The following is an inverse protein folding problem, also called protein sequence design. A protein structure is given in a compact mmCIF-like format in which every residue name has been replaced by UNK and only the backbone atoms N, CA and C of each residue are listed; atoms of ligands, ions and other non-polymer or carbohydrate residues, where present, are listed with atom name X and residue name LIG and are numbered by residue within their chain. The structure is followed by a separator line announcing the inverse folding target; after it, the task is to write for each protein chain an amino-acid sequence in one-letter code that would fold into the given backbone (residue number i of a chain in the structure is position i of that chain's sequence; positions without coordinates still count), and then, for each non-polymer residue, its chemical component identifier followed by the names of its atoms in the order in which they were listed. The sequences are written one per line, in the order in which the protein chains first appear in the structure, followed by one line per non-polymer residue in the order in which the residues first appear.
data_IF_499889752620
#
_entry.id   IF_499889752620
#
_cell.length_a   1.000
_cell.length_b   1.000
_cell.length_c   1.000
_cell.angle_alpha   90.00
_cell.angle_beta   90.00
_cell.angle_gamma   90.00
#
_symmetry.space_group_name_H-M   'P 1'
#
loop_
_entity.id
_entity.type
_entity.pdbx_description
1 polymer ?
#
# COMPACT_ATOMS: atom_id res chain seq x y z
N UNK A 1 -6.58 -2.79 -14.32
CA UNK A 1 -6.35 -2.23 -13.14
C UNK A 1 -8.28 -2.62 -12.71
N UNK A 2 -8.45 -2.86 -11.49
CA UNK A 2 -10.09 -3.09 -10.65
C UNK A 2 -9.31 -4.28 -9.71
N UNK A 3 -10.68 -4.55 -9.56
CA UNK A 3 -10.53 -5.71 -8.57
C UNK A 3 -11.90 -6.88 -8.68
N UNK A 4 -12.24 -7.73 -8.70
CA UNK A 4 -12.83 -8.97 -8.62
C UNK A 4 -14.07 -8.91 -7.62
N UNK A 5 -13.32 -8.31 -6.48
CA UNK A 5 -14.60 -8.33 -5.42
C UNK A 5 -15.49 -6.94 -5.60
N UNK A 6 -16.10 -7.03 -5.35
CA UNK A 6 -17.39 -5.60 -5.99
C UNK A 6 -17.64 -5.06 -4.10
N UNK A 7 -17.05 -5.72 -3.23
CA UNK A 7 -17.59 -5.19 -2.07
C UNK A 7 -16.26 -4.70 -1.36
N UNK A 8 -15.27 -4.44 -2.20
CA UNK A 8 -14.22 -4.23 -1.59
C UNK A 8 -13.58 -3.37 -2.91
N UNK A 9 -12.80 -2.04 -2.36
CA UNK A 9 -11.80 -1.29 -3.39
C UNK A 9 -10.77 -1.64 -3.74
N UNK A 10 -10.69 -1.63 -4.89
CA UNK A 10 -9.60 -2.40 -5.23
C UNK A 10 -8.13 -1.98 -5.05
N UNK A 11 -7.95 -0.92 -4.51
CA UNK A 11 -6.95 -0.33 -3.59
C UNK A 11 -6.80 0.66 -2.42
N UNK A 12 -6.42 -0.52 -1.15
CA UNK A 12 -6.52 0.09 -0.17
C UNK A 12 -5.16 0.38 0.05
N UNK A 13 -5.58 1.35 1.31
CA UNK A 13 -3.94 2.43 2.48
C UNK A 13 -4.74 1.91 3.72
N UNK A 14 -3.40 1.93 4.22
CA UNK A 14 -3.10 1.65 5.56
C UNK A 14 -2.01 2.75 6.25
N UNK A 15 -2.39 3.51 7.71
CA UNK A 15 -1.02 3.96 7.92
C UNK A 15 -1.30 3.89 9.38
N UNK A 16 0.59 3.66 10.00
CA UNK A 16 0.91 3.26 11.19
C UNK A 16 1.54 4.68 11.59
N UNK A 17 1.96 5.00 12.75
CA UNK A 17 2.39 5.54 13.33
C UNK A 17 3.92 4.85 13.94
N UNK A 18 5.07 4.93 13.95
CA UNK A 18 6.72 4.49 14.06
C UNK A 18 6.94 5.23 15.66
N UNK A 19 7.99 5.19 16.50
CA UNK A 19 8.29 5.94 17.49
C UNK A 19 9.49 7.23 16.41
N UNK A 20 9.44 7.32 15.77
CA UNK A 20 10.76 8.21 15.03
C UNK A 20 9.74 9.57 15.03
N UNK A 21 10.55 10.54 14.11
CA UNK A 21 9.97 11.52 13.77
C UNK A 21 9.44 11.64 13.02
N UNK A 22 7.98 12.36 13.16
CA UNK A 22 6.37 12.57 12.49
C UNK A 22 7.01 12.57 10.81
N UNK A 23 6.75 12.11 10.00
CA UNK A 23 6.58 12.54 8.78
C UNK A 23 4.98 12.67 8.43
N UNK A 24 4.56 13.50 7.02
CA UNK A 24 3.47 13.95 6.43
C UNK A 24 3.59 13.06 5.92
N UNK A 25 2.23 12.31 5.83
CA UNK A 25 1.62 11.30 4.96
C UNK A 25 0.19 11.65 5.07
N UNK A 26 0.20 12.24 3.62
CA UNK A 26 -0.91 13.13 3.19
C UNK A 26 -1.79 11.82 2.39
N UNK A 27 -3.16 12.29 1.60
CA UNK A 27 -4.22 11.47 1.06
C UNK A 27 -3.53 11.89 -0.41
N UNK A 28 -3.05 12.76 -0.67
CA UNK A 28 -2.02 12.94 -2.14
C UNK A 28 -1.19 11.61 -2.39
N UNK A 29 -0.72 11.34 -1.97
CA UNK A 29 0.10 9.83 -1.89
C UNK A 29 -0.56 8.10 -2.37
N UNK A 30 -2.18 8.85 -2.22
CA UNK A 30 -2.76 7.33 -2.47
C UNK A 30 -4.08 8.20 -3.67
N UNK A 31 -3.78 9.51 -3.75
CA UNK A 31 -4.70 10.31 -5.05
C UNK A 31 -5.32 9.71 -6.08
N UNK A 32 -5.81 9.70 -7.28
CA UNK A 32 -5.67 9.11 -8.17
C UNK A 32 -4.78 9.99 -9.13
N UNK A 33 -4.31 10.93 -8.95
CA UNK A 33 -3.61 11.76 -9.94
C UNK A 33 -4.30 12.58 -10.77
N UNK A 34 -3.74 12.08 -11.93
CA UNK A 34 -4.61 11.70 -13.11
C UNK A 34 -5.37 11.78 -13.92
N UNK A 35 -5.28 10.26 -13.24
CA UNK A 35 -6.19 9.12 -13.29
C UNK A 35 -7.70 9.19 -12.88
N UNK A 36 -8.73 8.42 -13.81
CA UNK A 36 -9.96 8.21 -12.69
C UNK A 36 -9.74 8.02 -11.48
N UNK A 37 -10.61 8.99 -10.92
CA UNK A 37 -11.26 8.80 -9.15
C UNK A 37 -11.84 7.37 -9.10
N UNK A 38 -11.77 6.34 -9.72
CA UNK A 38 -11.85 5.20 -9.43
C UNK A 38 -11.19 4.40 -9.06
N UNK A 39 -9.76 4.73 -9.52
CA UNK A 39 -8.46 4.45 -8.80
C UNK A 39 -7.67 5.12 -7.87
N UNK A 40 -8.80 5.55 -6.98
CA UNK A 40 -8.15 6.13 -5.68
C UNK A 40 -7.77 5.20 -4.71
N UNK A 41 -6.98 5.28 -4.03
CA UNK A 41 -6.68 4.61 -2.79
C UNK A 41 -8.14 5.10 -1.67
N UNK A 42 -8.45 4.00 -0.81
CA UNK A 42 -9.45 4.09 0.37
C UNK A 42 -8.55 3.73 1.58
N UNK A 43 -8.55 4.76 2.42
CA UNK A 43 -8.06 4.76 3.65
C UNK A 43 -8.71 3.70 4.55
N UNK A 44 -8.09 2.69 5.05
CA UNK A 44 -8.60 1.75 6.23
C UNK A 44 -7.85 2.02 7.86
N UNK A 45 -8.84 1.44 8.77
CA UNK A 45 -8.24 1.02 9.74
C UNK A 45 -8.54 0.19 10.52
N UNK A 46 -8.16 -0.35 11.82
CA UNK A 46 -8.72 -1.11 12.41
C UNK A 46 -9.12 -0.75 13.65
N UNK A 47 -9.65 0.40 13.33
CA UNK A 47 -10.30 1.13 14.66
C UNK A 47 -12.12 0.88 14.66
N UNK A 48 -13.18 1.26 15.87
CA UNK A 48 -14.40 1.34 15.41
C UNK A 48 -14.72 2.00 13.95
N UNK A 49 -14.19 2.61 13.52
CA UNK A 49 -14.50 3.41 12.51
C UNK A 49 -13.89 2.93 11.15
N UNK A 50 -13.86 2.00 10.76
CA UNK A 50 -12.67 0.86 9.68
C UNK A 50 -12.40 2.02 8.64
N UNK A 51 -13.27 2.24 8.42
CA UNK A 51 -13.07 3.94 6.58
C UNK A 51 -13.89 4.89 7.33
N UNK A 52 -13.48 6.22 6.93
CA UNK A 52 -14.31 7.04 7.66
C UNK A 52 -15.25 7.58 6.70
N UNK A 53 -16.76 7.88 7.78
CA UNK A 53 -17.84 8.05 6.97
C UNK A 53 -18.59 7.15 6.25
N UNK A 54 -18.36 5.78 7.09
CA UNK A 54 -18.96 4.45 6.33
C UNK A 54 -20.15 4.13 6.36
N UNK A 55 -19.94 4.86 8.24
CA UNK A 55 -21.79 4.06 8.75
C UNK A 55 -22.72 5.57 8.54
N UNK A 56 -24.29 4.68 8.21
CA UNK A 56 -24.83 5.67 8.07
C UNK A 56 -25.45 6.81 8.95
N UNK A 57 -25.72 7.90 9.01
CA UNK A 57 -26.05 8.86 9.94
C UNK A 57 -27.12 8.55 10.73
N UNK A 58 -27.41 8.99 12.14
CA UNK A 58 -28.13 8.55 12.88
C UNK A 58 -29.31 8.62 12.37
N UNK A 59 -30.64 7.62 12.80
CA UNK A 59 -31.61 7.72 11.79
C UNK A 59 -32.04 7.52 10.33
N UNK A 60 -31.09 7.25 9.56
CA UNK A 60 -30.72 6.51 8.98
C UNK A 60 -31.18 5.13 8.52
N UNK A 61 -31.97 4.12 8.46
CA UNK A 61 -32.20 3.05 7.79
C UNK A 61 -31.46 2.71 6.80
N UNK A 62 -30.81 1.15 6.70
CA UNK A 62 -30.32 0.96 5.51
C UNK A 62 -31.37 0.73 3.89
N UNK A 63 -32.24 0.74 4.43
CA UNK A 63 -33.60 0.82 3.64
C UNK A 63 -33.78 2.12 2.91
N UNK A 64 -33.72 3.21 3.61
CA UNK A 64 -33.76 4.85 3.26
C UNK A 64 -32.65 5.00 2.82
N UNK A 65 -31.29 4.39 2.99
CA UNK A 65 -29.87 5.09 2.31
C UNK A 65 -29.91 4.40 1.18
N UNK A 66 -30.33 2.93 0.83
CA UNK A 66 -30.88 2.44 -0.80
C UNK A 66 -31.46 3.25 -1.48
N UNK A 67 -32.70 3.76 -0.93
CA UNK A 67 -33.74 4.45 -2.15
C UNK A 67 -33.16 5.98 -2.20
N UNK A 68 -32.44 6.67 -1.07
CA UNK A 68 -31.68 7.93 -1.55
C UNK A 68 -30.41 7.20 -2.61
N UNK A 69 -29.93 6.61 -2.18
CA UNK A 69 -28.57 6.34 -3.45
C UNK A 69 -29.52 5.90 -4.98
N UNK A 70 -30.28 5.10 -5.01
CA UNK A 70 -31.17 5.42 -6.46
C UNK A 70 -31.97 6.22 -6.83
N UNK A 71 -32.58 7.18 -5.89
CA UNK A 71 -32.68 8.26 -6.51
C UNK A 71 -31.99 9.61 -7.38
N UNK A 72 -30.40 9.27 -6.15
CA UNK A 72 -29.57 9.80 -6.71
C UNK A 72 -28.70 9.52 -8.29
N UNK A 73 -28.66 7.96 -8.30
CA UNK A 73 -28.53 7.23 -9.50
C UNK A 73 -29.20 7.67 -10.84
N UNK A 74 -30.21 7.79 -10.61
CA UNK A 74 -31.39 8.49 -11.41
C UNK A 74 -31.05 9.73 -12.03
N UNK A 75 -31.10 10.64 -11.02
CA UNK A 75 -30.47 12.17 -11.55
C UNK A 75 -29.00 12.25 -11.82
N UNK A 76 -28.32 11.31 -11.62
CA UNK A 76 -27.08 11.41 -11.93
C UNK A 76 -27.20 10.70 -13.33
N UNK A 77 -28.17 9.84 -13.87
CA UNK A 77 -27.95 9.27 -15.15
C UNK A 77 -28.60 10.08 -16.48
N UNK A 78 -29.46 11.42 -15.57
CA UNK A 78 -30.26 12.41 -16.85
C UNK A 78 -29.07 13.17 -16.74
N UNK A 79 -28.40 13.82 -15.60
CA UNK A 79 -27.02 14.83 -15.74
C UNK A 79 -25.93 14.26 -17.22
N UNK A 80 -25.60 12.49 -16.82
CA UNK A 80 -24.69 12.07 -17.96
C UNK A 80 -25.00 12.15 -19.43
N UNK A 81 -26.78 11.96 -19.44
CA UNK A 81 -27.36 12.32 -20.61
C UNK A 81 -27.24 13.27 -21.40
N UNK A 82 -27.17 14.48 -20.67
CA UNK A 82 -26.77 15.86 -21.03
C UNK A 82 -25.54 16.11 -21.32
N UNK A 83 -24.86 15.87 -20.76
CA UNK A 83 -23.09 16.25 -19.91
C UNK A 83 -22.33 15.44 -20.29
N UNK A 84 -22.58 14.01 -20.69
CA UNK A 84 -21.68 12.93 -21.14
C UNK A 84 -20.09 13.29 -20.80
N UNK A 85 -20.47 13.34 -19.28
CA UNK A 85 -19.05 13.40 -18.63
C UNK A 85 -19.16 11.95 -17.45
N UNK A 86 -17.76 11.10 -18.08
CA UNK A 86 -17.63 9.92 -17.21
C UNK A 86 -17.30 10.24 -15.52
N UNK A 87 -16.97 11.35 -15.34
CA UNK A 87 -16.79 11.68 -14.32
C UNK A 87 -18.46 11.10 -12.79
N UNK A 88 -19.52 11.57 -13.78
CA UNK A 88 -20.99 11.41 -13.07
C UNK A 88 -21.15 9.55 -12.57
N UNK A 89 -20.74 9.01 -13.99
CA UNK A 89 -20.47 7.32 -13.45
C UNK A 89 -19.98 7.15 -12.57
N UNK A 90 -18.50 7.53 -12.61
CA UNK A 90 -17.40 6.93 -11.53
C UNK A 90 -18.36 7.76 -10.46
N UNK A 91 -18.81 8.67 -9.73
CA UNK A 91 -19.27 9.40 -8.64
C UNK A 91 -20.48 8.32 -7.93
N UNK A 92 -21.53 7.40 -9.13
CA UNK A 92 -22.46 6.88 -8.54
C UNK A 92 -21.80 5.21 -8.55
N UNK A 93 -20.74 5.27 -9.40
CA UNK A 93 -19.92 3.46 -8.76
C UNK A 93 -19.09 3.79 -7.60
N UNK A 94 -19.00 4.97 -7.06
CA UNK A 94 -18.46 5.08 -5.75
C UNK A 94 -19.56 5.09 -4.71
N UNK A 95 -20.27 5.40 -4.67
CA UNK A 95 -21.55 5.68 -3.96
C UNK A 95 -22.33 4.12 -3.59
N UNK A 96 -22.25 3.18 -4.55
CA UNK A 96 -22.74 1.87 -4.94
C UNK A 96 -21.25 0.89 -4.08
N UNK A 97 -20.40 1.56 -4.34
CA UNK A 97 -19.23 0.77 -3.52
C UNK A 97 -19.10 1.09 -2.31
N UNK A 98 -19.39 2.24 -1.65
CA UNK A 98 -19.40 2.72 -0.02
C UNK A 98 -20.43 1.95 0.62
N UNK A 99 -21.58 1.90 -0.03
CA UNK A 99 -22.89 1.25 0.33
C UNK A 99 -22.56 -0.52 0.85
N UNK A 100 -21.88 -1.07 -0.13
CA UNK A 100 -21.52 -2.33 -0.09
C UNK A 100 -20.62 -2.56 1.18
N UNK A 101 -19.80 -1.67 0.48
CA UNK A 101 -18.57 -1.88 2.17
C UNK A 101 -19.16 -1.91 3.67
N UNK A 102 -20.11 -0.95 4.04
CA UNK A 102 -21.35 -0.58 5.22
C UNK A 102 -21.08 -2.31 6.11
N UNK A 103 -21.19 -3.28 4.74
CA UNK A 103 -21.10 -4.91 5.37
C UNK A 103 -19.83 -5.68 5.32
N UNK A 104 -19.61 -5.20 4.41
CA UNK A 104 -18.18 -6.19 4.14
C UNK A 104 -16.95 -5.64 5.14
N UNK A 105 -16.60 -4.36 5.34
CA UNK A 105 -15.66 -4.06 6.14
C UNK A 105 -15.88 -4.16 7.63
N UNK A 106 -16.73 -4.01 8.47
CA UNK A 106 -16.47 -4.39 9.87
C UNK A 106 -16.08 -5.93 9.74
N UNK A 107 -17.05 -6.80 9.11
CA UNK A 107 -16.70 -8.11 8.66
C UNK A 107 -14.81 -8.59 8.54
N UNK A 108 -14.32 -7.70 7.80
CA UNK A 108 -12.97 -7.96 7.55
C UNK A 108 -12.03 -7.60 8.35
N UNK A 109 -12.55 -6.27 8.88
CA UNK A 109 -11.64 -5.76 10.39
C UNK A 109 -11.53 -6.22 11.53
N UNK A 110 -12.42 -6.99 11.82
CA UNK A 110 -12.59 -7.29 12.74
C UNK A 110 -10.97 -8.33 13.43
N UNK A 111 -10.44 -8.11 14.00
CA UNK A 111 -9.36 -9.17 14.22
C UNK A 111 -9.95 -9.89 15.24
N UNK A 112 -10.68 -9.59 16.74
CA UNK A 112 -11.24 -10.10 18.02
C UNK A 112 -11.13 -11.89 17.17
N UNK A 113 -11.54 -12.36 16.13
CA UNK A 113 -11.86 -13.71 16.03
C UNK A 113 -10.77 -14.63 15.15
N UNK A 114 -9.73 -13.69 15.16
CA UNK A 114 -8.06 -14.40 14.88
C UNK A 114 -8.07 -15.53 16.14
N UNK A 115 -7.13 -16.99 15.56
CA UNK A 115 -6.74 -17.75 16.48
C UNK A 115 -5.55 -17.11 17.36
N UNK A 116 -5.60 -17.26 18.24
CA UNK A 116 -4.54 -17.16 19.46
C UNK A 116 -2.71 -17.31 18.70
N UNK A 117 -2.40 -18.60 17.59
CA UNK A 117 -1.54 -18.92 17.23
C UNK A 117 -1.39 -17.83 16.04
N UNK A 118 -2.35 -16.39 15.52
CA UNK A 118 -1.91 -15.52 14.70
C UNK A 118 -1.35 -14.58 15.34
N UNK A 119 -2.15 -14.32 16.69
CA UNK A 119 -2.17 -13.06 17.26
C UNK A 119 -0.74 -13.39 17.97
N UNK A 120 -0.37 -14.66 18.06
CA UNK A 120 1.13 -14.82 19.03
C UNK A 120 2.23 -14.62 17.76
N UNK A 121 1.95 -15.27 16.83
CA UNK A 121 2.80 -14.94 15.68
C UNK A 121 3.05 -13.17 15.02
N UNK A 122 2.02 -12.50 14.75
CA UNK A 122 1.94 -10.95 14.59
C UNK A 122 2.83 -10.45 15.98
N UNK A 123 2.14 -10.55 17.16
CA UNK A 123 2.51 -10.06 18.59
C UNK A 123 1.50 -9.21 18.87
N UNK A 124 1.31 -8.97 20.23
CA UNK A 124 0.21 -8.45 20.83
C UNK A 124 -0.46 -7.29 19.91
N UNK A 125 0.65 -6.32 19.38
CA UNK A 125 0.37 -5.16 19.14
C UNK A 125 -0.39 -5.18 17.75
N UNK A 126 -0.82 -6.48 17.67
CA UNK A 126 -1.33 -6.85 16.28
C UNK A 126 -2.98 -6.31 16.26
N UNK A 127 -3.04 -6.38 17.62
CA UNK A 127 -4.98 -6.33 18.52
C UNK A 127 -4.87 -5.10 18.83
N UNK A 128 -3.84 -3.48 18.72
CA UNK A 128 -4.20 -2.20 18.85
C UNK A 128 -4.05 -1.37 17.43
N UNK A 129 -5.23 -0.76 17.77
CA UNK A 129 -5.43 0.52 16.32
C UNK A 129 -4.27 1.01 15.80
N UNK A 130 -3.65 1.13 14.13
CA UNK A 130 -3.19 2.01 14.14
C UNK A 130 -1.39 1.31 14.06
N UNK A 131 -1.04 0.51 14.78
CA UNK A 131 0.29 -0.16 14.73
C UNK A 131 0.99 -0.63 13.44
N UNK A 132 2.04 -0.87 13.45
CA UNK A 132 1.97 -1.52 12.10
C UNK A 132 1.63 -3.22 12.13
N UNK A 133 1.85 -3.83 12.85
CA UNK A 133 1.49 -5.00 13.44
C UNK A 133 0.15 -5.56 13.21
N UNK A 134 -0.95 -4.38 13.93
CA UNK A 134 -2.39 -4.27 13.13
C UNK A 134 -2.70 -4.18 11.82
N UNK A 135 -1.77 -3.57 11.53
CA UNK A 135 -2.08 -3.34 9.40
C UNK A 135 -1.20 -4.29 9.18
N UNK A 136 -0.36 -4.91 9.06
CA UNK A 136 0.27 -5.89 8.96
C UNK A 136 -0.84 -7.17 8.54
N UNK A 137 -1.48 -7.19 9.82
CA UNK A 137 -2.88 -8.55 9.64
C UNK A 137 -3.51 -8.13 8.89
N UNK A 138 -4.08 -6.59 9.04
CA UNK A 138 -5.21 -6.41 8.35
C UNK A 138 -5.02 -6.57 6.65
N UNK A 139 -3.74 -6.04 6.26
CA UNK A 139 -3.19 -6.32 5.00
C UNK A 139 -3.59 -7.38 4.46
N UNK A 140 -2.93 -8.70 5.29
CA UNK A 140 -3.28 -9.74 5.31
C UNK A 140 -4.70 -10.79 4.92
N UNK A 141 -5.57 -10.27 5.43
CA UNK A 141 -7.25 -10.25 5.52
C UNK A 141 -7.14 -9.68 4.18
N UNK A 142 -7.51 -8.10 4.08
CA UNK A 142 -7.77 -7.73 2.87
C UNK A 142 -7.10 -8.51 1.45
N UNK A 143 -6.25 -9.03 1.62
CA UNK A 143 -5.23 -9.62 0.05
C UNK A 143 -6.15 -10.93 0.35
N UNK A 144 -6.54 -11.14 1.39
CA UNK A 144 -7.09 -13.00 1.66
C UNK A 144 -8.81 -12.54 0.81
N UNK A 145 -9.35 -11.57 1.37
CA UNK A 145 -10.81 -10.86 0.63
C UNK A 145 -10.22 -10.33 -0.84
N UNK A 146 -9.18 -10.44 -1.40
CA UNK A 146 -9.09 -10.53 -2.94
C UNK A 146 -9.07 -8.70 -2.86
N UNK A 147 -8.62 -8.13 -2.53
CA UNK A 147 -7.93 -6.72 -2.28
C UNK A 147 -6.96 -6.70 -3.14
N UNK A 148 -7.15 -6.01 -4.28
CA UNK A 148 -5.61 -5.89 -5.52
C UNK A 148 -4.37 -5.44 -5.14
N UNK A 149 -4.42 -4.16 -4.31
CA UNK A 149 -3.50 -3.67 -3.61
C UNK A 149 -3.88 -2.89 -2.37
N UNK A 150 -2.85 -3.30 -1.49
CA UNK A 150 -2.43 -3.06 -0.19
C UNK A 150 -1.28 -2.17 -0.24
N UNK A 151 -1.43 -0.97 0.02
CA UNK A 151 -0.46 -0.14 0.53
C UNK A 151 -0.26 -0.08 2.03
N UNK A 152 0.67 -0.27 2.67
CA UNK A 152 0.50 0.30 4.42
C UNK A 152 1.89 1.11 4.20
N UNK A 153 2.08 2.44 4.84
CA UNK A 153 2.55 3.64 5.36
C UNK A 153 2.88 3.18 6.73
N UNK A 154 4.64 3.07 7.01
CA UNK A 154 5.08 3.24 8.07
C UNK A 154 5.78 4.47 8.59
N UNK A 155 4.95 5.47 9.60
CA UNK A 155 6.39 6.76 9.43
C UNK A 155 7.34 6.63 10.42
N UNK A 156 8.18 7.47 10.45
CA UNK A 156 9.20 7.35 11.71
C UNK A 156 10.61 7.02 11.30
N UNK A 157 11.01 6.95 9.79
CA UNK A 157 12.31 6.39 8.76
C UNK A 157 12.89 7.69 8.61
N UNK A 158 12.66 8.95 8.66
CA UNK A 158 13.20 10.09 7.98
C UNK A 158 13.99 10.75 10.00
N UNK A 159 15.36 10.08 9.91
CA UNK A 159 15.90 10.12 11.11
C UNK A 159 17.10 11.07 10.60
N UNK A 160 16.72 12.22 11.21
CA UNK A 160 17.70 13.19 10.68
C UNK A 160 18.41 13.61 12.17
N UNK A 161 18.41 13.14 13.26
CA UNK A 161 18.60 12.97 14.72
C UNK A 161 18.58 11.87 15.42
N UNK A 162 19.58 11.60 16.75
CA UNK A 162 19.43 10.67 17.37
C UNK A 162 18.67 8.95 16.39
N UNK A 163 19.04 8.88 15.32
CA UNK A 163 19.12 7.64 14.65
C UNK A 163 19.00 6.40 15.83
N UNK A 164 20.39 6.13 16.10
CA UNK A 164 20.51 4.95 17.58
C UNK A 164 19.35 4.42 17.48
N UNK A 165 18.64 5.87 18.64
CA UNK A 165 17.22 5.28 19.45
C UNK A 165 16.06 5.29 18.96
N UNK A 166 16.02 5.86 17.89
CA UNK A 166 14.70 5.77 17.13
C UNK A 166 14.98 4.72 16.03
N UNK A 167 16.15 4.16 15.28
CA UNK A 167 16.59 3.00 14.48
C UNK A 167 16.00 1.87 15.24
N UNK A 168 16.26 1.50 16.98
CA UNK A 168 15.96 0.65 18.07
C UNK A 168 14.17 0.42 17.98
N UNK A 169 13.58 1.61 18.25
CA UNK A 169 12.41 1.54 18.28
C UNK A 169 11.37 1.10 16.91
N UNK A 170 11.84 1.95 15.83
CA UNK A 170 11.50 1.20 14.48
C UNK A 170 11.40 0.01 14.22
N UNK A 171 12.53 -0.54 14.08
CA UNK A 171 12.98 -2.66 14.23
C UNK A 171 12.00 -3.09 14.83
N UNK A 172 11.88 -2.39 15.77
CA UNK A 172 10.71 -3.28 17.28
C UNK A 172 9.51 -3.33 16.65
N UNK A 173 9.14 -2.30 16.07
CA UNK A 173 7.81 -2.45 15.45
C UNK A 173 7.35 -2.75 14.06
N UNK A 174 8.54 -2.92 13.03
CA UNK A 174 8.72 -3.61 11.72
C UNK A 174 8.64 -5.01 12.04
N UNK A 175 9.75 -5.15 12.26
CA UNK A 175 10.35 -6.87 12.45
C UNK A 175 9.59 -7.93 12.32
N UNK A 176 8.96 -8.15 13.67
CA UNK A 176 8.08 -9.24 13.54
C UNK A 176 6.94 -9.25 13.24
N UNK A 177 6.83 -8.24 12.21
CA UNK A 177 5.15 -8.06 12.34
C UNK A 177 5.20 -8.59 10.50
N UNK A 178 6.51 -8.05 9.73
CA UNK A 178 6.95 -8.17 8.53
C UNK A 178 7.35 -9.79 8.36
N UNK A 179 7.76 -10.07 9.22
CA UNK A 179 8.28 -11.54 8.66
C UNK A 179 6.78 -12.38 9.50
N UNK A 180 5.87 -12.16 10.38
CA UNK A 180 4.33 -12.42 10.54
C UNK A 180 3.77 -12.69 9.48
N UNK A 181 3.58 -11.60 8.54
CA UNK A 181 2.69 -11.03 6.95
C UNK A 181 2.99 -12.65 6.10
N UNK A 182 4.79 -12.46 5.42
CA UNK A 182 4.90 -13.63 4.76
C UNK A 182 5.10 -15.07 5.55
N UNK A 183 4.86 -15.26 6.43
CA UNK A 183 5.06 -16.52 7.04
C UNK A 183 3.19 -16.49 6.92
N UNK A 184 2.46 -16.24 7.77
CA UNK A 184 0.92 -16.36 7.19
C UNK A 184 0.30 -16.38 6.21
N UNK A 185 1.03 -15.58 5.23
CA UNK A 185 0.57 -15.73 3.68
C UNK A 185 1.20 -17.20 3.27
N UNK A 186 1.92 -17.25 3.23
CA UNK A 186 2.73 -18.82 3.10
C UNK A 186 2.33 -19.39 3.54
N UNK A 187 1.66 -19.94 5.00
CA UNK A 187 0.91 -20.88 5.61
C UNK A 187 -0.35 -21.40 5.14
N UNK A 188 -1.15 -20.15 4.39
CA UNK A 188 -2.33 -20.17 3.92
C UNK A 188 -2.27 -20.57 2.30
N UNK A 189 -1.09 -20.67 1.83
CA UNK A 189 -1.15 -20.58 0.22
C UNK A 189 -1.12 -19.53 -0.47
N UNK A 190 -1.53 -18.37 -0.04
CA UNK A 190 -1.66 -17.59 -0.61
C UNK A 190 0.14 -16.69 -1.23
N UNK A 191 0.71 -17.10 -0.73
CA UNK A 191 2.22 -16.38 -0.67
C UNK A 191 2.49 -16.37 -2.38
N UNK A 192 2.01 -17.58 -2.89
CA UNK A 192 2.50 -17.85 -4.48
C UNK A 192 1.82 -17.00 -5.49
N UNK A 193 0.70 -15.92 -4.83
CA UNK A 193 -0.04 -15.15 -5.41
C UNK A 193 -0.22 -13.56 -5.07
N UNK A 194 0.77 -13.83 -4.26
CA UNK A 194 0.85 -12.19 -3.46
C UNK A 194 2.08 -11.84 -3.24
N UNK A 195 2.47 -10.65 -4.10
CA UNK A 195 3.67 -9.75 -3.84
C UNK A 195 3.83 -9.01 -2.79
N UNK A 196 4.70 -9.33 -2.18
CA UNK A 196 4.64 -8.78 -0.62
C UNK A 196 6.26 -7.62 -1.05
N UNK A 197 6.35 -6.43 -0.74
CA UNK A 197 7.57 -5.64 -1.19
C UNK A 197 7.13 -4.20 -0.12
N UNK A 198 8.66 -4.65 0.39
CA UNK A 198 9.39 -3.87 1.59
C UNK A 198 10.33 -3.02 1.37
N UNK A 199 10.39 -1.69 1.56
CA UNK A 199 11.17 -0.56 1.17
C UNK A 199 11.32 0.99 1.37
N UNK A 200 12.20 1.40 1.35
CA UNK A 200 11.90 3.52 1.55
C UNK A 200 12.00 3.86 0.25
N UNK A 201 11.50 4.79 0.21
CA UNK A 201 11.46 5.54 -1.42
C UNK A 201 13.08 6.19 -1.79
N UNK A 202 13.76 6.07 -0.72
CA UNK A 202 15.23 5.93 -1.12
C UNK A 202 16.34 5.71 -0.10
N UNK A 203 17.74 5.26 -0.24
CA UNK A 203 18.41 5.39 0.96
C UNK A 203 18.89 6.82 1.69
N UNK A 204 19.88 6.65 2.67
CA UNK A 204 20.39 7.09 3.80
C UNK A 204 21.73 7.41 3.57
N UNK A 205 22.41 8.97 3.91
CA UNK A 205 23.61 8.74 3.65
C UNK A 205 24.64 7.78 4.53
N UNK A 206 26.02 7.85 4.13
CA UNK A 206 27.03 6.82 5.03
C UNK A 206 27.47 7.49 6.01
N UNK A 207 27.85 9.00 6.02
CA UNK A 207 27.81 9.86 6.66
C UNK A 207 26.74 10.44 7.62
N UNK A 208 27.06 10.99 8.61
CA UNK A 208 26.38 11.84 9.66
C UNK A 208 25.94 13.25 8.93
N UNK A 209 24.75 13.28 9.45
CA UNK A 209 24.18 14.82 9.20
C UNK A 209 24.21 15.58 10.34
N UNK A 210 24.91 17.07 10.02
CA UNK A 210 25.26 18.22 11.38
C UNK A 210 26.88 17.39 11.66
N UNK A 211 26.52 17.56 13.40
CA UNK A 211 28.01 16.99 13.93
C UNK A 211 27.87 15.84 14.27
N UNK A 212 28.95 15.21 14.52
CA UNK A 212 28.91 13.56 14.72
C UNK A 212 28.97 14.26 16.49
N UNK A 213 27.77 13.08 17.27
CA UNK A 213 27.87 12.91 18.68
C UNK A 213 27.51 11.26 18.92
N UNK A 214 27.79 10.86 19.64
CA UNK A 214 28.39 8.95 19.11
C UNK A 214 26.64 8.81 19.17
N UNK A 215 26.07 9.51 20.36
CA UNK A 215 24.16 9.42 21.11
C UNK A 215 23.37 10.39 20.26
N UNK A 216 23.75 11.39 19.70
CA UNK A 216 22.19 12.12 18.84
C UNK A 216 23.38 12.05 17.20
N UNK A 217 23.22 11.40 16.49
CA UNK A 217 23.72 11.81 15.13
C UNK A 217 22.02 11.34 14.22
N UNK A 218 22.34 11.73 12.88
CA UNK A 218 21.41 11.40 12.05
C UNK A 218 22.25 11.29 10.66
N UNK A 219 21.28 10.73 9.78
CA UNK A 219 21.64 10.54 8.35
C UNK A 219 20.59 11.23 6.96
N UNK A 220 21.72 12.13 6.02
CA UNK A 220 20.76 12.88 4.84
C UNK A 220 19.92 11.45 4.14
N UNK A 221 19.26 12.31 2.95
CA UNK A 221 18.88 11.68 1.99
C UNK A 221 19.63 11.09 1.10
N UNK A 222 20.01 10.21 0.60
CA UNK A 222 20.66 9.83 -0.66
C UNK A 222 19.72 8.26 -1.77
N UNK A 223 19.38 9.02 -2.43
CA UNK A 223 18.81 8.62 -3.57
C UNK A 223 19.49 7.24 -4.77
N UNK A 224 20.76 7.86 -4.48
CA UNK A 224 21.74 6.70 -5.31
C UNK A 224 21.97 5.13 -5.56
N UNK A 225 21.65 4.84 -3.84
CA UNK A 225 21.49 3.63 -3.34
C UNK A 225 20.71 3.31 -1.98
N UNK A 226 19.88 2.22 -2.13
CA UNK A 226 19.07 1.89 -1.11
C UNK A 226 18.50 0.58 -1.52
N UNK A 227 18.13 -0.24 -0.62
CA UNK A 227 17.60 -1.34 -1.01
C UNK A 227 16.36 -2.04 -0.74
N UNK A 228 15.32 -2.66 -1.33
CA UNK A 228 14.06 -3.12 -0.94
C UNK A 228 14.04 -4.59 -0.82
N UNK A 229 13.53 -5.29 -0.21
CA UNK A 229 13.03 -6.84 -0.28
C UNK A 229 11.57 -7.09 -0.87
N UNK A 230 12.00 -8.21 -1.89
CA UNK A 230 10.60 -8.92 -2.20
C UNK A 230 10.19 -10.34 -2.07
N UNK A 231 8.70 -10.85 -1.24
CA UNK A 231 8.92 -12.23 -1.31
C UNK A 231 7.38 -12.53 -1.97
N UNK A 232 7.09 -13.94 -2.17
CA UNK A 232 6.18 -14.09 -3.31
C UNK A 232 5.65 -13.74 -4.60
N UNK A 233 4.77 -14.33 -5.35
CA UNK A 233 4.22 -13.46 -6.59
C UNK A 233 5.02 -13.48 -7.76
N UNK A 234 5.96 -15.07 -7.81
CA UNK A 234 6.65 -15.02 -8.59
C UNK A 234 8.10 -14.67 -8.14
N UNK A 235 8.34 -13.84 -7.27
CA UNK A 235 9.85 -13.64 -7.24
C UNK A 235 10.62 -14.67 -6.82
N UNK A 236 11.83 -14.77 -7.35
CA UNK A 236 13.33 -16.04 -7.07
C UNK A 236 13.38 -15.72 -5.26
N UNK A 237 13.39 -17.13 -4.22
CA UNK A 237 13.71 -16.66 -3.19
C UNK A 237 14.87 -17.10 -2.52
N UNK A 238 15.11 -16.64 -1.63
CA UNK A 238 16.79 -16.52 -1.14
C UNK A 238 18.07 -15.99 -2.08
N UNK A 239 17.28 -15.23 -2.61
CA UNK A 239 19.01 -13.98 -3.05
C UNK A 239 19.25 -13.00 -3.08
N UNK A 240 20.20 -12.25 -3.40
CA UNK A 240 20.63 -10.78 -3.07
C UNK A 240 20.92 -10.66 -4.74
N UNK A 241 20.11 -9.59 -5.04
CA UNK A 241 20.52 -8.80 -6.34
C UNK A 241 20.82 -7.50 -6.10
N UNK A 242 22.02 -7.15 -6.75
CA UNK A 242 23.07 -5.96 -6.95
C UNK A 242 23.56 -6.04 -5.75
N UNK A 243 25.01 -4.99 -5.73
CA UNK A 243 26.05 -4.74 -4.43
C UNK A 243 26.12 -3.54 -5.00
N UNK A 244 26.33 -2.74 -3.22
CA UNK A 244 26.73 -1.27 -3.74
C UNK A 244 28.40 -1.44 -3.08
N UNK A 245 29.18 -0.36 -2.98
CA UNK A 245 30.63 -0.01 -2.71
C UNK A 245 30.62 -0.33 -1.26
N UNK A 246 31.84 -0.49 -0.81
CA UNK A 246 32.05 -0.88 0.58
C UNK A 246 31.52 0.28 1.72
N UNK A 247 31.19 1.02 1.07
CA UNK A 247 30.36 2.37 2.13
C UNK A 247 29.18 2.72 1.88
N UNK A 248 28.28 1.72 1.17
CA UNK A 248 26.70 1.94 0.80
C UNK A 248 26.52 3.13 -0.07
N UNK A 249 27.24 3.57 -0.61
CA UNK A 249 26.90 5.31 -1.50
C UNK A 249 26.85 4.85 -2.92
N UNK A 250 27.23 4.01 -3.59
CA UNK A 250 26.67 3.55 -5.32
C UNK A 250 26.60 2.40 -5.53
N UNK A 251 26.23 2.25 -6.24
CA UNK A 251 25.76 0.40 -7.06
C UNK A 251 26.72 0.46 -7.62
N UNK A 252 27.79 -0.82 -7.40
CA UNK A 252 28.68 -1.00 -8.49
C UNK A 252 28.10 -2.32 -8.91
N UNK A 253 27.06 -3.16 -8.75
CA UNK A 253 26.69 -4.45 -9.73
C UNK A 253 25.49 -4.14 -9.67
N UNK A 254 24.44 -4.86 -10.49
CA UNK A 254 23.24 -4.73 -11.27
C UNK A 254 22.35 -3.90 -10.80
N UNK A 255 23.04 -2.45 -11.23
CA UNK A 255 21.46 -1.44 -10.78
C UNK A 255 20.22 -2.30 -11.26
N UNK A 256 19.18 -1.14 -10.19
CA UNK A 256 17.65 -1.54 -10.74
C UNK A 256 17.36 -0.32 -10.89
N UNK A 257 16.71 0.48 -11.83
CA UNK A 257 16.08 1.56 -11.77
C UNK A 257 14.66 1.58 -11.53
N UNK A 258 14.54 2.39 -10.96
CA UNK A 258 13.00 2.58 -10.47
C UNK A 258 11.75 1.92 -11.95
N UNK A 259 12.65 2.26 -12.98
CA UNK A 259 11.74 2.21 -13.99
C UNK A 259 11.51 0.49 -13.98
N UNK A 260 12.84 -0.05 -13.92
CA UNK A 260 13.40 -1.70 -14.23
C UNK A 260 12.19 -2.20 -12.84
N UNK A 261 12.03 -2.08 -12.18
CA UNK A 261 11.56 -1.87 -10.84
C UNK A 261 9.89 -2.03 -10.64
N UNK A 262 9.26 -0.80 -11.42
CA UNK A 262 8.33 -0.75 -11.78
C UNK A 262 7.70 -1.85 -12.84
N UNK A 263 8.35 -1.73 -14.00
CA UNK A 263 8.39 -3.14 -15.02
C UNK A 263 8.26 -4.19 -14.70
N UNK A 264 9.52 -4.60 -13.85
CA UNK A 264 9.31 -5.78 -12.93
C UNK A 264 8.13 -6.08 -12.44
N UNK A 265 7.87 -5.12 -11.58
CA UNK A 265 6.73 -5.43 -10.48
C UNK A 265 5.70 -5.74 -11.17
N UNK A 266 5.12 -5.29 -12.24
CA UNK A 266 3.71 -4.95 -13.92
C UNK A 266 3.86 -6.14 -14.66
N UNK A 267 5.08 -6.57 -14.42
CA UNK A 267 5.03 -7.97 -15.14
C UNK A 267 4.65 -9.34 -14.22
N UNK A 268 5.38 -9.32 -13.00
CA UNK A 268 4.91 -10.22 -12.09
C UNK A 268 3.16 -10.26 -11.68
N UNK A 269 2.72 -9.03 -12.11
CA UNK A 269 1.12 -8.93 -12.16
C UNK A 269 0.81 -9.12 -13.40
N UNK A 270 1.29 -9.91 -14.50
CA UNK A 270 0.68 -10.34 -15.51
C UNK A 270 0.45 -9.26 -16.72
N UNK A 271 1.08 -7.51 -16.62
CA UNK A 271 0.88 -6.70 -17.21
C UNK A 271 2.24 -6.51 -18.08
N UNK A 272 1.71 -6.60 -19.30
CA UNK A 272 3.25 -6.08 -20.27
C UNK A 272 3.30 -4.17 -19.86
N UNK A 273 3.85 -3.95 -19.34
CA UNK A 273 4.33 -2.71 -19.18
C UNK A 273 4.34 -1.60 -20.69
N UNK A 274 4.78 -2.14 -21.72
CA UNK A 274 5.24 -1.66 -22.66
C UNK A 274 4.01 -0.98 -23.62
N UNK A 275 2.81 -2.22 -23.46
CA UNK A 275 1.44 -2.33 -23.60
C UNK A 275 0.50 -1.71 -23.11
N UNK A 276 0.67 -0.94 -21.76
CA UNK A 276 0.34 -0.56 -20.72
C UNK A 276 0.49 1.47 -20.95
N UNK A 277 -1.04 1.65 -22.03
CA UNK A 277 -0.87 2.86 -22.53
C UNK A 277 -2.28 3.62 -21.61
N UNK A 278 -2.18 4.71 -21.01
CA UNK A 278 -2.85 5.76 -20.74
C UNK A 278 -3.26 6.92 -21.76
N UNK A 279 -4.44 6.98 -21.57
CA UNK A 279 -4.66 8.37 -22.65
C UNK A 279 -5.22 9.57 -22.03
N UNK A 280 -4.08 10.41 -22.14
CA UNK A 280 -4.77 11.52 -21.21
C UNK A 280 -4.95 12.68 -21.95
N UNK A 281 -5.51 13.43 -22.11
CA UNK A 281 -5.45 15.55 -22.74
C UNK A 281 -5.09 14.74 -24.45
N UNK A 282 -5.87 13.50 -25.01
CA UNK A 282 -5.25 13.92 -25.97
C UNK A 282 -3.44 12.74 -26.59
N UNK A 283 -2.99 12.57 -25.28
CA UNK A 283 -1.80 12.12 -25.55
C UNK A 283 -1.82 10.49 -25.24
N UNK A 284 -1.05 9.64 -25.55
CA UNK A 284 -1.03 8.39 -25.06
C UNK A 284 0.10 8.59 -24.20
N UNK A 285 0.24 7.89 -22.93
CA UNK A 285 1.63 7.57 -22.19
C UNK A 285 1.76 6.30 -21.65
N UNK A 286 2.80 5.77 -21.79
CA UNK A 286 3.25 4.56 -21.01
C UNK A 286 3.86 5.06 -19.45
N UNK A 287 3.35 4.10 -18.39
CA UNK A 287 3.03 4.42 -16.95
C UNK A 287 4.80 4.37 -16.43
N UNK A 288 5.67 3.31 -17.43
CA UNK A 288 7.11 3.52 -17.58
C UNK A 288 7.71 4.34 -18.38
N UNK A 289 7.10 5.35 -18.92
CA UNK A 289 7.53 6.29 -20.20
C UNK A 289 7.89 5.42 -20.92
N UNK A 290 9.61 6.24 -21.26
CA UNK A 290 10.52 5.12 -22.36
C UNK A 290 11.86 4.32 -21.88
N UNK A 291 11.57 4.41 -20.57
CA UNK A 291 12.21 3.60 -19.75
C UNK A 291 11.65 2.25 -18.73
N UNK A 292 12.22 1.46 -18.11
CA UNK A 292 11.98 0.08 -17.49
C UNK A 292 12.12 -1.02 -18.43
N UNK A 293 13.13 -2.10 -17.76
CA UNK A 293 13.27 -3.11 -18.26
C UNK A 293 13.35 -3.95 -17.28
N UNK A 294 11.96 -5.45 -17.34
CA UNK A 294 12.12 -6.39 -16.37
C UNK A 294 13.45 -7.26 -16.12
N UNK A 295 13.46 -7.13 -14.90
CA UNK A 295 14.64 -7.81 -14.43
C UNK A 295 14.40 -9.57 -13.88
N UNK A 296 15.01 -9.76 -15.23
CA UNK A 296 14.52 -11.49 -15.49
C UNK A 296 14.92 -12.76 -14.30
N UNK A 297 16.46 -12.43 -13.92
CA UNK A 297 17.28 -12.69 -13.09
C UNK A 297 16.23 -12.44 -11.72
N UNK A 298 15.06 -11.91 -11.05
CA UNK A 298 14.18 -11.65 -10.18
C UNK A 298 13.42 -12.92 -9.86
N UNK A 299 13.00 -13.00 -11.14
CA UNK A 299 11.75 -14.05 -11.48
C UNK A 299 12.06 -15.54 -11.37
N UNK A 300 11.01 -16.41 -10.89
CA UNK A 300 11.23 -17.69 -10.28
C UNK A 300 11.23 -18.59 -11.85
#
# INVERSE_FOLDING_TARGET
LGSENENLPAFCVLLSRGKGNGQGVYSKLWSSGFLDARHQGVQFSNSEDPVLYLSDAEGISKDQRRRMLDQLAAMNDLSYQEFNDPQITTKVQQYEMAFRMQTAVPEITDVSKEPDAVVKLYGPDCLVPGTYAANCLLARKLSENGVRFVQLYHQGWDTHDNLPNQMIGQAKDVDQASAALITDLKQRGLLDETLVIWGGEFGRTNYCQGKIAPENYGRDHHPRAFSIFMAGGGVKSGMVYGETDDFGYNIQENPVHVHDFQATVMHLMGIDHEKLIYKHLGRRYRLTDVHGKVVKDLLA
#
